data_IF_002786108220
#
_entry.id   IF_002786108220
#
_cell.length_a   1.000
_cell.length_b   1.000
_cell.length_c   1.000
_cell.angle_alpha   90.00
_cell.angle_beta   90.00
_cell.angle_gamma   90.00
#
_symmetry.space_group_name_H-M   'P 1'
#
loop_
_entity.id
_entity.type
_entity.pdbx_description
1 polymer ?
#
# COMPACT_ATOMS: atom_id res chain seq x y z
N UNK A 1 6.57 5.08 3.11
CA UNK A 1 5.50 5.56 2.16
C UNK A 1 4.74 4.96 1.23
N UNK A 2 3.63 5.02 0.86
CA UNK A 2 2.73 4.30 -0.24
C UNK A 2 1.95 5.21 -0.69
N UNK A 3 1.15 4.81 -1.75
CA UNK A 3 0.36 5.81 -2.34
C UNK A 3 -1.00 5.30 -2.77
N UNK A 4 -1.17 3.93 -2.62
CA UNK A 4 -2.37 3.34 -2.68
C UNK A 4 -3.78 3.76 -3.11
N UNK A 5 -4.33 3.51 -4.70
CA UNK A 5 -5.45 4.16 -4.79
C UNK A 5 -6.30 3.34 -5.94
N UNK A 6 -7.79 3.42 -5.53
CA UNK A 6 -8.72 3.23 -7.22
C UNK A 6 -8.17 4.42 -8.19
N UNK A 7 -8.55 4.21 -9.33
CA UNK A 7 -8.64 5.26 -10.46
C UNK A 7 -9.92 5.88 -10.42
N UNK A 8 -10.00 7.38 -10.54
CA UNK A 8 -11.06 8.28 -10.51
C UNK A 8 -10.54 9.27 -11.37
N UNK A 9 -11.39 10.15 -11.64
CA UNK A 9 -11.48 11.58 -12.60
C UNK A 9 -10.37 12.30 -12.26
N UNK A 10 -10.12 12.35 -10.55
CA UNK A 10 -9.13 13.27 -9.94
C UNK A 10 -7.98 12.09 -10.31
N UNK A 11 -7.84 11.37 -9.67
CA UNK A 11 -6.42 10.98 -9.47
C UNK A 11 -5.65 10.45 -11.41
N UNK A 12 -6.63 10.53 -12.03
CA UNK A 12 -6.35 10.58 -13.16
C UNK A 12 -5.25 11.88 -14.15
N UNK A 13 -5.60 13.01 -12.92
CA UNK A 13 -5.10 14.58 -12.98
C UNK A 13 -3.25 13.74 -12.62
N UNK A 14 -3.34 13.12 -11.94
CA UNK A 14 -1.95 12.89 -11.39
C UNK A 14 -1.01 12.31 -12.08
N UNK A 15 -0.02 12.50 -11.79
CA UNK A 15 1.44 11.82 -12.78
C UNK A 15 1.62 10.36 -12.37
N UNK A 16 1.16 10.23 -10.93
CA UNK A 16 1.53 8.69 -10.70
C UNK A 16 0.13 8.49 -10.48
N UNK A 17 -0.75 8.19 -11.35
CA UNK A 17 -2.10 7.57 -11.59
C UNK A 17 -2.07 5.82 -11.28
N UNK A 18 -1.35 5.41 -12.39
CA UNK A 18 -1.23 4.15 -12.78
C UNK A 18 -0.85 2.83 -11.92
N UNK A 19 0.38 3.61 -11.18
CA UNK A 19 1.64 2.68 -10.46
C UNK A 19 0.51 2.47 -8.97
N UNK A 20 -0.40 3.62 -8.88
CA UNK A 20 -0.78 2.99 -7.93
C UNK A 20 -1.61 1.90 -7.41
N UNK A 21 -2.43 1.24 -8.45
CA UNK A 21 -3.21 0.22 -8.68
C UNK A 21 -2.18 -0.70 -7.83
N UNK A 22 -1.06 -0.93 -8.61
CA UNK A 22 0.21 -2.15 -8.44
C UNK A 22 0.56 -1.84 -6.99
N UNK A 23 0.28 -0.79 -6.49
CA UNK A 23 0.30 -0.33 -4.95
C UNK A 23 -0.12 -1.30 -4.06
N UNK A 24 -1.55 -0.99 -4.61
CA UNK A 24 -3.01 -1.44 -3.51
C UNK A 24 -3.00 -3.16 -3.66
N UNK A 25 -2.66 -4.14 -5.46
CA UNK A 25 -2.27 -5.00 -5.28
C UNK A 25 -1.58 -5.61 -4.25
N UNK A 26 -0.17 -5.46 -4.57
CA UNK A 26 0.39 -5.93 -3.36
C UNK A 26 0.79 -5.44 -2.19
N UNK A 27 0.16 -4.78 -1.37
CA UNK A 27 -0.51 -4.25 -0.08
C UNK A 27 -1.25 -4.27 0.09
N UNK A 28 -2.38 -5.08 -0.52
CA UNK A 28 -3.53 -5.74 0.04
C UNK A 28 -3.28 -7.28 -0.23
N UNK A 29 -1.96 -7.98 -1.07
CA UNK A 29 -2.06 -9.11 -1.14
C UNK A 29 -1.49 -10.12 0.09
N UNK A 30 -2.53 -11.42 0.12
CA UNK A 30 -2.37 -12.16 1.58
C UNK A 30 -0.60 -12.50 1.28
N UNK A 31 -0.26 -12.81 0.40
CA UNK A 31 1.42 -13.19 0.81
C UNK A 31 2.12 -11.81 1.54
N UNK A 32 1.86 -10.82 1.38
CA UNK A 32 2.46 -9.67 2.26
C UNK A 32 2.14 -10.03 3.64
N UNK A 33 1.13 -9.87 4.01
CA UNK A 33 0.60 -10.14 5.20
C UNK A 33 1.51 -11.56 6.22
N UNK A 34 1.57 -12.66 5.17
CA UNK A 34 2.45 -13.62 5.85
C UNK A 34 3.90 -13.51 6.05
N UNK A 35 4.23 -12.47 4.68
CA UNK A 35 6.02 -12.36 4.68
C UNK A 35 6.13 -11.19 6.02
N UNK A 36 5.19 -10.88 6.34
CA UNK A 36 5.52 -9.94 7.49
C UNK A 36 5.78 -10.76 8.66
N UNK A 37 4.62 -11.24 9.04
CA UNK A 37 4.52 -12.31 10.40
C UNK A 37 6.04 -13.19 10.29
N UNK A 38 6.22 -13.58 9.38
CA UNK A 38 7.34 -14.97 9.24
C UNK A 38 8.73 -13.98 9.73
N UNK A 39 9.19 -12.55 9.35
CA UNK A 39 10.00 -11.60 9.51
C UNK A 39 10.17 -11.39 11.00
N UNK A 40 8.84 -11.42 12.14
CA UNK A 40 8.72 -10.76 12.54
C UNK A 40 8.53 -9.59 13.20
N UNK A 41 8.08 -8.63 12.02
CA UNK A 41 7.62 -7.17 11.90
C UNK A 41 6.68 -6.80 12.84
N UNK A 42 6.46 -5.93 13.48
CA UNK A 42 5.33 -5.24 14.11
C UNK A 42 4.73 -3.78 13.46
N UNK A 43 3.90 -3.96 12.70
CA UNK A 43 3.19 -2.79 12.27
C UNK A 43 2.61 -1.95 13.34
N UNK A 44 2.95 -0.88 13.09
CA UNK A 44 3.33 0.45 14.02
C UNK A 44 2.17 1.40 13.63
N UNK A 45 1.72 2.65 14.54
CA UNK A 45 1.49 3.44 13.89
C UNK A 45 1.81 4.75 15.19
N UNK A 46 1.71 6.25 14.46
CA UNK A 46 2.23 7.06 15.33
C UNK A 46 1.84 7.63 16.57
N UNK A 47 1.05 6.72 17.22
CA UNK A 47 0.88 6.37 18.61
C UNK A 47 1.82 5.32 19.12
N UNK A 48 2.70 4.85 18.23
CA UNK A 48 3.78 3.85 19.37
C UNK A 48 4.85 4.28 19.13
N UNK A 49 5.18 5.97 18.78
CA UNK A 49 6.45 7.01 19.34
C UNK A 49 6.88 7.34 20.64
#
# INVERSE_FOLDING_TARGET
>A
MCHPSFVDNTILKSNYCYPRLAELEVLTSAALKYALAERGYRLGTFRDL
#
